data_IF_790145081129
#
_entry.id   IF_790145081129
#
_cell.length_a   1.000
_cell.length_b   1.000
_cell.length_c   1.000
_cell.angle_alpha   90.00
_cell.angle_beta   90.00
_cell.angle_gamma   90.00
#
_symmetry.space_group_name_H-M   'P 1'
#
loop_
_entity.id
_entity.type
_entity.pdbx_description
1 polymer ?
#
# COMPACT_ATOMS: atom_id res chain seq x y z
N UNK A 1 -16.56 -14.74 20.59
CA UNK A 1 -14.94 -14.94 20.55
C UNK A 1 -14.66 -13.04 20.10
N UNK A 2 -14.41 -13.12 21.11
CA UNK A 2 -13.51 -11.68 20.67
C UNK A 2 -12.50 -11.17 19.69
N UNK A 3 -12.70 -10.05 19.03
CA UNK A 3 -12.08 -9.84 17.67
C UNK A 3 -11.01 -8.52 17.96
N UNK A 4 -9.80 -9.10 17.78
CA UNK A 4 -9.13 -7.61 16.99
C UNK A 4 -9.16 -6.73 15.88
N UNK A 5 -9.76 -5.53 16.06
CA UNK A 5 -9.68 -4.29 14.94
C UNK A 5 -8.19 -3.67 14.88
N UNK A 6 -7.49 -4.34 13.75
CA UNK A 6 -6.14 -3.59 13.66
C UNK A 6 -6.17 -2.50 12.53
N UNK A 7 -5.79 -1.10 13.11
CA UNK A 7 -5.69 -0.16 12.57
C UNK A 7 -4.52 -0.10 11.62
N UNK A 8 -4.47 -0.09 10.15
CA UNK A 8 -3.08 0.63 9.43
C UNK A 8 -3.32 1.48 8.46
N UNK A 9 -2.32 2.31 8.61
CA UNK A 9 -2.45 3.42 7.74
C UNK A 9 -0.93 4.53 8.38
N UNK A 10 -0.74 5.42 7.43
CA UNK A 10 0.33 6.79 7.76
C UNK A 10 -0.29 7.92 9.10
N UNK A 11 0.53 8.59 9.23
CA UNK A 11 -0.08 9.72 10.30
C UNK A 11 -1.11 10.71 9.24
N UNK A 12 -1.71 11.45 9.87
CA UNK A 12 -3.00 12.10 9.04
C UNK A 12 -4.11 11.23 8.35
N UNK A 13 -3.77 9.96 7.92
CA UNK A 13 -4.47 9.42 7.05
C UNK A 13 -6.21 9.56 7.90
N UNK A 14 -6.41 9.69 9.09
CA UNK A 14 -8.00 9.63 9.51
C UNK A 14 -7.93 8.16 10.19
N UNK A 15 -6.89 7.26 10.70
CA UNK A 15 -7.50 5.92 11.38
C UNK A 15 -7.30 6.36 12.27
N UNK A 16 -7.45 7.26 13.35
CA UNK A 16 -7.09 7.52 14.88
C UNK A 16 -9.19 7.83 15.27
N UNK A 17 -9.54 8.56 14.07
CA UNK A 17 -10.29 9.13 14.40
C UNK A 17 -11.72 8.12 13.82
N UNK A 18 -11.38 7.27 12.53
CA UNK A 18 -11.95 5.87 12.71
C UNK A 18 -11.94 5.00 13.65
N UNK A 19 -10.60 4.58 14.03
CA UNK A 19 -10.45 3.32 15.57
C UNK A 19 -11.46 3.88 16.58
N UNK A 20 -11.58 5.36 17.00
CA UNK A 20 -12.75 5.95 17.84
C UNK A 20 -13.95 5.67 17.69
N UNK A 21 -14.32 5.82 16.48
CA UNK A 21 -15.84 5.82 16.37
C UNK A 21 -16.07 4.35 16.03
N UNK A 22 -15.48 3.02 15.73
CA UNK A 22 -15.41 1.68 15.96
C UNK A 22 -15.52 1.20 17.02
N UNK A 23 -14.66 1.77 17.90
CA UNK A 23 -14.41 1.24 19.30
C UNK A 23 -15.76 1.51 20.15
N UNK A 24 -16.25 2.63 20.02
CA UNK A 24 -17.36 3.03 20.84
C UNK A 24 -18.74 2.17 19.96
N UNK A 25 -18.94 2.26 18.57
CA UNK A 25 -19.76 1.20 17.86
C UNK A 25 -19.58 -0.21 18.58
N UNK A 26 -18.74 -1.00 18.30
CA UNK A 26 -18.69 -2.21 18.80
C UNK A 26 -18.09 -2.54 20.16
N UNK A 27 -18.36 -1.65 21.15
CA UNK A 27 -17.61 -1.38 22.62
C UNK A 27 -16.83 -2.46 23.05
N UNK A 28 -15.85 -1.90 22.13
CA UNK A 28 -14.46 -2.36 22.12
C UNK A 28 -13.78 -1.29 22.93
N UNK A 29 -12.51 -2.38 23.38
CA UNK A 29 -11.45 -1.59 23.93
C UNK A 29 -10.65 -0.66 23.03
N UNK A 30 -10.73 0.71 23.36
CA UNK A 30 -9.78 1.51 22.38
C UNK A 30 -8.22 1.79 23.10
N UNK A 31 -6.49 1.03 22.90
CA UNK A 31 -5.70 0.80 22.62
C UNK A 31 -4.83 1.41 21.41
N UNK A 32 -4.74 2.50 21.93
CA UNK A 32 -3.11 3.61 20.74
C UNK A 32 -2.15 3.16 21.35
N UNK A 33 -1.10 2.83 20.24
CA UNK A 33 -0.09 3.54 20.65
C UNK A 33 0.91 4.64 21.40
N UNK A 34 0.73 6.19 20.33
CA UNK A 34 0.75 7.32 20.41
C UNK A 34 -0.04 7.96 21.66
N UNK A 35 -1.04 7.29 22.57
CA UNK A 35 -1.68 7.77 23.77
C UNK A 35 -0.81 7.11 25.05
N UNK A 36 -0.65 5.62 24.67
CA UNK A 36 0.74 4.84 25.68
C UNK A 36 1.59 5.92 26.00
N UNK A 37 2.12 5.95 24.74
CA UNK A 37 3.40 6.28 24.35
C UNK A 37 3.50 7.90 25.46
N UNK A 38 2.52 8.78 25.20
CA UNK A 38 2.16 10.07 25.84
C UNK A 38 2.44 9.92 27.28
N UNK A 39 1.10 9.16 27.83
CA UNK A 39 1.17 8.55 28.93
C UNK A 39 3.12 8.03 29.81
N UNK A 40 3.78 7.75 29.45
CA UNK A 40 5.36 6.84 29.65
C UNK A 40 5.99 8.38 29.65
N UNK A 41 5.89 8.91 29.08
CA UNK A 41 7.12 10.03 28.19
C UNK A 41 6.47 11.22 29.02
N UNK A 42 5.35 11.58 29.15
CA UNK A 42 4.63 12.87 29.30
C UNK A 42 4.85 13.61 27.48
N UNK A 43 5.43 13.37 26.21
CA UNK A 43 5.39 13.45 25.24
C UNK A 43 5.19 12.21 24.47
N UNK A 44 4.01 11.76 23.46
CA UNK A 44 4.47 10.75 22.68
C UNK A 44 5.35 11.15 21.37
N UNK A 45 6.09 12.12 20.92
CA UNK A 45 7.48 12.40 20.25
C UNK A 45 8.17 11.69 20.76
N UNK A 46 8.21 11.32 21.89
CA UNK A 46 9.66 10.19 22.34
C UNK A 46 9.44 9.39 22.12
N UNK A 47 10.51 8.92 21.05
CA UNK A 47 11.16 7.53 20.68
C UNK A 47 10.98 6.49 21.88
N UNK A 48 11.73 6.96 22.77
CA UNK A 48 11.98 6.42 24.10
C UNK A 48 12.30 4.40 23.92
N UNK A 49 12.08 3.24 24.67
CA UNK A 49 12.15 2.07 24.49
C UNK A 49 10.91 1.47 23.56
N UNK A 50 10.79 1.83 22.18
CA UNK A 50 9.62 1.15 21.66
C UNK A 50 9.87 -0.07 21.56
N UNK A 51 10.46 -0.70 21.78
CA UNK A 51 10.18 -2.38 22.24
C UNK A 51 9.59 -2.67 23.55
N UNK A 52 9.81 -2.03 24.46
CA UNK A 52 8.99 -2.31 25.50
C UNK A 52 7.69 -1.71 25.40
N UNK A 53 7.61 -0.28 24.98
CA UNK A 53 6.32 0.23 24.48
C UNK A 53 5.56 -1.16 23.59
N UNK A 54 5.29 -1.47 22.64
CA UNK A 54 4.93 -2.49 22.09
C UNK A 54 4.44 -3.99 23.26
N UNK A 55 5.49 -4.00 23.46
CA UNK A 55 5.39 -5.52 24.67
C UNK A 55 4.32 -5.48 25.85
N UNK A 56 4.14 -4.10 26.11
CA UNK A 56 3.23 -3.64 26.96
C UNK A 56 2.14 -3.54 26.32
N UNK A 57 1.72 -3.16 25.01
CA UNK A 57 0.70 -2.66 24.22
C UNK A 57 -0.46 -4.19 23.85
N UNK A 58 0.98 -5.18 23.48
CA UNK A 58 0.23 -6.59 23.45
C UNK A 58 -0.28 -7.40 24.62
N UNK A 59 0.66 -7.32 25.47
CA UNK A 59 -0.27 -7.68 26.67
C UNK A 59 -1.38 -7.35 27.11
N UNK A 60 -1.64 -6.08 27.55
CA UNK A 60 -2.71 -5.14 27.41
C UNK A 60 -3.88 -5.69 26.79
N UNK A 61 -3.48 -6.25 25.18
CA UNK A 61 -4.36 -6.89 24.39
C UNK A 61 -4.95 -8.14 24.67
N UNK A 62 -3.94 -8.82 24.90
CA UNK A 62 -4.34 -10.35 25.28
C UNK A 62 -5.39 -10.33 26.68
N UNK A 63 -4.75 -9.19 27.59
CA UNK A 63 -5.55 -9.29 29.02
C UNK A 63 -6.71 -9.31 28.80
N UNK A 64 -7.44 -8.18 27.83
CA UNK A 64 -8.77 -7.63 27.43
C UNK A 64 -9.52 -9.21 26.78
N UNK A 65 -8.60 -9.37 25.70
CA UNK A 65 -9.12 -10.71 24.75
C UNK A 65 -9.54 -12.11 26.05
N UNK A 66 -8.81 -12.04 26.61
CA UNK A 66 -8.91 -13.10 28.19
C UNK A 66 -10.15 -12.80 28.93
N UNK A 67 -10.42 -11.74 29.09
CA UNK A 67 -11.47 -10.89 29.40
C UNK A 67 -12.86 -10.95 28.86
N UNK A 68 -12.56 -11.16 27.50
CA UNK A 68 -14.28 -10.94 26.61
C UNK A 68 -14.44 -10.09 25.45
N UNK A 69 -13.56 -9.13 25.85
CA UNK A 69 -13.75 -7.81 25.11
C UNK A 69 -12.68 -7.37 23.88
N UNK A 70 -13.70 -7.06 23.01
CA UNK A 70 -12.82 -6.70 21.75
C UNK A 70 -12.31 -5.72 21.98
N UNK A 71 -11.41 -5.61 20.87
CA UNK A 71 -10.09 -4.57 21.23
C UNK A 71 -9.91 -3.67 19.19
N UNK A 72 -9.65 -2.42 19.35
CA UNK A 72 -9.28 -1.49 18.69
C UNK A 72 -7.88 -1.32 19.26
N UNK A 73 -7.02 -1.66 17.80
CA UNK A 73 -5.45 -1.19 18.09
C UNK A 73 -5.08 -0.17 17.33
N UNK A 74 -5.06 0.50 17.60
CA UNK A 74 -4.90 2.15 17.03
C UNK A 74 -2.80 2.46 16.74
N UNK A 75 -2.20 1.96 15.80
CA UNK A 75 -0.90 2.21 15.22
C UNK A 75 -0.87 2.15 13.83
N UNK A 76 0.28 3.22 13.45
CA UNK A 76 0.24 2.84 12.09
C UNK A 76 0.11 1.41 11.31
N UNK A 77 0.88 0.64 11.87
CA UNK A 77 1.30 -0.76 11.87
C UNK A 77 1.93 -1.12 10.08
N UNK A 78 2.63 -0.47 9.94
CA UNK A 78 3.67 -0.55 8.75
C UNK A 78 4.03 -1.62 7.95
N UNK A 79 4.88 -2.50 9.02
CA UNK A 79 5.45 -3.54 8.75
C UNK A 79 4.36 -5.13 8.47
N UNK A 80 4.28 -5.71 7.41
CA UNK A 80 3.75 -6.73 7.11
C UNK A 80 4.52 -7.89 8.46
N UNK A 81 5.66 -7.86 8.25
CA UNK A 81 6.71 -8.69 9.60
C UNK A 81 5.94 -8.45 10.89
N UNK A 82 5.46 -7.44 11.44
CA UNK A 82 5.17 -7.63 12.51
C UNK A 82 3.97 -7.68 12.70
N UNK A 83 2.87 -6.75 11.68
CA UNK A 83 1.63 -8.10 11.67
C UNK A 83 1.26 -9.31 11.58
N UNK A 84 2.16 -9.89 10.97
CA UNK A 84 2.75 -11.64 10.92
C UNK A 84 2.54 -11.97 12.35
N UNK A 85 3.62 -11.12 12.82
CA UNK A 85 3.65 -11.93 14.07
C UNK A 85 2.97 -11.51 15.49
N UNK A 86 2.16 -10.28 15.08
CA UNK A 86 0.95 -9.84 16.09
C UNK A 86 -0.10 -10.90 15.60
N UNK A 87 -0.36 -11.45 14.75
CA UNK A 87 -1.75 -12.12 14.39
C UNK A 87 -1.23 -13.77 14.73
N UNK A 88 0.10 -14.23 14.26
CA UNK A 88 0.34 -15.68 14.81
C UNK A 88 0.89 -16.04 16.26
N UNK A 89 1.30 -14.98 17.03
CA UNK A 89 1.72 -15.22 17.96
C UNK A 89 1.06 -14.40 19.39
N UNK A 90 1.07 -13.11 18.98
CA UNK A 90 0.33 -12.25 19.97
C UNK A 90 -1.45 -12.60 20.34
N UNK A 91 -1.73 -12.77 19.55
CA UNK A 91 -3.23 -12.93 19.68
C UNK A 91 -4.01 -13.70 18.92
N UNK A 92 -3.10 -14.79 18.98
CA UNK A 92 -3.24 -16.45 17.95
C UNK A 92 -4.59 -16.99 18.12
N UNK A 93 -5.31 -17.54 17.56
CA UNK A 93 -6.57 -17.79 17.66
C UNK A 93 -8.06 -17.24 18.06
N UNK A 94 -7.25 -15.54 18.37
CA UNK A 94 -8.79 -14.30 18.15
C UNK A 94 -8.60 -14.23 16.64
N UNK A 95 -9.72 -13.73 16.38
CA UNK A 95 -10.56 -13.39 15.07
C UNK A 95 -9.10 -11.78 14.78
N UNK A 96 -8.71 -11.41 13.94
CA UNK A 96 -8.14 -10.07 13.44
C UNK A 96 -9.08 -9.63 12.21
N UNK A 97 -9.08 -8.36 12.41
CA UNK A 97 -9.73 -7.67 10.93
C UNK A 97 -8.74 -6.54 11.32
N UNK A 98 -8.13 -6.04 9.70
CA UNK A 98 -7.41 -5.34 9.69
C UNK A 98 -8.13 -4.01 8.67
N UNK A 99 -8.40 -2.71 9.69
CA UNK A 99 -8.65 -1.81 9.09
C UNK A 99 -7.52 -0.66 8.29
N UNK A 100 -7.93 -0.70 6.61
CA UNK A 100 -6.53 -0.14 5.82
C UNK A 100 -7.05 1.39 5.46
N UNK A 101 -6.60 2.45 5.85
CA UNK A 101 -6.39 3.79 4.81
C UNK A 101 -5.71 4.16 4.58
N UNK A 102 -6.21 4.28 2.85
CA UNK A 102 -5.82 4.37 2.22
C UNK A 102 -5.62 5.92 1.64
N UNK A 103 -5.65 6.79 2.14
CA UNK A 103 -5.78 8.45 1.87
C UNK A 103 -4.34 9.41 1.46
N UNK A 104 -4.66 9.81 0.60
CA UNK A 104 -3.98 10.83 -0.66
C UNK A 104 -2.87 11.13 0.87
N UNK A 105 -1.43 11.02 0.24
CA UNK A 105 -0.31 11.43 0.89
C UNK A 105 -0.63 13.29 1.36
N UNK A 106 -1.36 13.77 -0.21
CA UNK A 106 -0.99 14.86 0.42
C UNK A 106 -2.07 15.61 1.17
N UNK A 107 -3.12 14.67 0.92
CA UNK A 107 -3.70 14.99 2.27
C UNK A 107 -3.90 14.54 4.19
N UNK A 108 -2.83 13.74 3.80
CA UNK A 108 -2.14 13.06 5.02
C UNK A 108 -0.90 14.37 5.72
N UNK A 109 -0.82 14.79 4.61
CA UNK A 109 -0.04 15.93 5.33
C UNK A 109 -0.58 17.20 5.29
N UNK A 110 -1.35 17.87 5.01
CA UNK A 110 -2.00 18.92 5.12
C UNK A 110 -2.70 18.32 6.49
N UNK A 111 -3.06 17.22 6.84
CA UNK A 111 -4.03 17.14 8.32
C UNK A 111 -2.39 17.23 9.48
N UNK A 112 -1.63 16.59 9.08
CA UNK A 112 -0.52 16.60 9.59
C UNK A 112 0.25 18.21 10.19
N UNK A 113 -0.10 18.59 9.54
CA UNK A 113 0.95 20.17 9.84
C UNK A 113 -0.50 21.20 10.46
N UNK A 114 -1.84 20.70 10.63
CA UNK A 114 -2.69 20.95 11.25
C UNK A 114 -2.88 20.52 12.74
N UNK A 115 -2.06 19.36 12.47
CA UNK A 115 -2.32 18.90 14.49
C UNK A 115 -0.95 19.64 15.28
N UNK A 116 -1.88 19.28 16.45
CA UNK A 116 -0.79 20.37 17.53
C UNK A 116 0.88 19.23 17.79
N UNK A 117 0.53 17.66 17.65
CA UNK A 117 1.49 17.46 17.28
C UNK A 117 2.21 16.73 15.65
N UNK A 118 3.06 17.19 15.56
CA UNK A 118 3.27 17.11 13.88
C UNK A 118 4.08 16.16 13.78
N UNK A 119 4.53 15.45 12.59
CA UNK A 119 5.13 14.08 12.21
C UNK A 119 6.08 14.71 11.63
N UNK A 120 7.59 15.18 11.17
CA UNK A 120 8.05 15.54 10.33
C UNK A 120 7.96 14.69 9.21
N UNK A 121 7.95 15.41 7.85
CA UNK A 121 7.71 15.64 6.56
C UNK A 121 8.21 14.18 5.73
N UNK A 122 9.59 14.52 6.20
CA UNK A 122 10.68 13.60 5.93
C UNK A 122 10.52 11.86 6.40
N UNK A 123 9.92 12.20 7.52
CA UNK A 123 9.55 10.64 8.52
C UNK A 123 8.02 10.48 7.96
N UNK A 124 7.38 11.27 7.82
CA UNK A 124 6.22 10.70 7.09
C UNK A 124 6.04 10.33 5.77
N UNK A 125 7.07 11.03 4.63
CA UNK A 125 7.49 10.35 3.06
C UNK A 125 8.19 8.62 3.91
N UNK A 126 8.82 8.84 4.36
CA UNK A 126 9.48 7.62 4.83
C UNK A 126 8.27 6.42 5.06
N UNK A 127 7.68 6.77 6.38
CA UNK A 127 6.53 6.05 6.62
C UNK A 127 5.32 5.70 5.00
N UNK A 128 5.27 6.51 4.49
CA UNK A 128 4.77 6.22 2.77
C UNK A 128 5.09 5.14 2.21
N UNK A 129 6.26 5.50 2.02
CA UNK A 129 7.26 4.59 1.23
C UNK A 129 7.43 2.80 1.92
N UNK A 130 7.38 2.89 3.28
CA UNK A 130 7.17 1.51 4.15
C UNK A 130 6.05 1.03 4.57
N UNK A 131 4.96 1.43 4.15
CA UNK A 131 3.34 0.90 3.97
C UNK A 131 3.74 0.14 3.26
N UNK A 132 3.57 -1.49 3.92
CA UNK A 132 3.65 -2.65 3.53
C UNK A 132 2.25 -2.94 3.50
N UNK A 133 1.19 -2.84 2.55
CA UNK A 133 -0.72 -3.26 2.51
C UNK A 133 -0.75 -5.13 3.31
N UNK A 134 -1.59 -4.24 4.02
CA UNK A 134 -2.28 -5.34 4.84
C UNK A 134 -3.08 -6.79 3.71
N UNK A 135 -2.73 -7.85 3.53
CA UNK A 135 -3.06 -9.01 3.03
C UNK A 135 -3.63 -10.25 3.99
N UNK A 136 -4.60 -10.64 3.68
CA UNK A 136 -5.49 -12.05 3.93
C UNK A 136 -4.57 -13.33 4.62
N UNK A 137 -2.93 -13.57 4.02
CA UNK A 137 -2.33 -14.67 4.43
C UNK A 137 -1.32 -14.34 5.24
N UNK A 138 -1.72 -13.03 5.75
CA UNK A 138 -1.07 -12.34 7.50
C UNK A 138 -1.53 -13.02 8.61
N UNK A 139 -2.94 -13.96 8.40
CA UNK A 139 -3.66 -14.05 9.35
C UNK A 139 -4.80 -13.17 9.80
N UNK A 140 -5.09 -12.55 8.81
CA UNK A 140 -6.44 -11.53 9.04
C UNK A 140 -7.82 -12.13 8.62
N UNK A 141 -9.10 -12.51 9.23
CA UNK A 141 -9.76 -13.23 8.88
C UNK A 141 -10.73 -11.79 8.00
N UNK A 142 -10.44 -10.66 7.56
CA UNK A 142 -10.69 -9.32 6.58
C UNK A 142 -9.69 -8.22 6.65
N UNK A 143 -9.79 -8.27 5.62
CA UNK A 143 -8.83 -7.18 5.34
C UNK A 143 -10.02 -5.76 4.68
N UNK A 144 -10.41 -4.81 5.07
CA UNK A 144 -10.84 -3.72 4.95
C UNK A 144 -10.62 -2.36 4.44
N UNK A 145 -10.59 -2.30 3.13
CA UNK A 145 -10.18 -0.99 2.38
C UNK A 145 -11.08 0.41 2.64
N UNK A 146 -10.13 1.55 2.93
CA UNK A 146 -10.90 2.71 2.74
C UNK A 146 -10.25 3.91 2.18
N UNK A 147 -10.23 4.82 1.36
CA UNK A 147 -9.90 5.30 0.67
C UNK A 147 -11.15 6.68 0.38
N UNK A 148 -10.70 8.10 0.40
CA UNK A 148 -11.80 8.92 -0.05
C UNK A 148 -12.23 9.05 -1.01
N UNK A 149 -13.78 9.46 -1.21
CA UNK A 149 -14.09 9.78 -2.53
C UNK A 149 -13.08 10.83 -3.43
N UNK A 150 -12.60 10.36 -4.62
CA UNK A 150 -11.81 11.33 -5.25
C UNK A 150 -12.61 12.22 -6.17
N UNK A 151 -14.72 11.96 -5.89
CA UNK A 151 -15.26 12.44 -6.68
C UNK A 151 -14.82 12.40 -8.66
N UNK A 152 -14.43 11.23 -9.25
CA UNK A 152 -14.29 11.36 -10.71
C UNK A 152 -15.39 11.08 -11.80
N UNK A 153 -15.47 12.78 -12.31
CA UNK A 153 -16.35 12.75 -13.38
C UNK A 153 -16.42 11.20 -14.38
N UNK A 154 -18.24 11.59 -14.66
CA UNK A 154 -18.63 9.99 -14.90
C UNK A 154 -17.86 9.98 -16.43
N UNK A 155 -16.99 11.49 -17.46
CA UNK A 155 -16.04 11.13 -18.54
C UNK A 155 -15.51 10.65 -18.53
N UNK A 156 -14.41 10.73 -17.03
CA UNK A 156 -12.91 9.96 -16.95
C UNK A 156 -13.17 8.71 -16.84
N UNK A 157 -14.54 8.65 -16.08
CA UNK A 157 -14.72 6.88 -15.68
C UNK A 157 -15.10 6.06 -17.13
N UNK A 158 -15.84 6.59 -18.05
CA UNK A 158 -16.02 6.37 -19.48
C UNK A 158 -14.60 6.35 -20.39
N UNK A 159 -13.83 7.06 -20.35
CA UNK A 159 -12.49 7.22 -20.78
C UNK A 159 -11.46 5.87 -19.99
N UNK A 160 -10.92 5.77 -19.33
CA UNK A 160 -10.43 4.97 -18.44
C UNK A 160 -11.08 3.38 -18.97
N UNK A 161 -12.31 3.15 -18.89
CA UNK A 161 -12.71 1.64 -19.33
C UNK A 161 -12.45 1.64 -20.84
N UNK A 162 -12.51 2.87 -22.27
CA UNK A 162 -12.11 2.43 -23.25
C UNK A 162 -10.43 2.01 -23.08
N UNK A 163 -9.83 2.89 -21.91
CA UNK A 163 -8.46 2.33 -22.21
C UNK A 163 -7.91 0.88 -21.71
N UNK A 164 -8.92 0.70 -21.29
CA UNK A 164 -8.82 -1.23 -20.66
C UNK A 164 -9.41 -1.84 -21.67
N UNK A 165 -9.90 -1.78 -23.07
CA UNK A 165 -10.32 -2.62 -23.83
C UNK A 165 -10.19 -2.58 -25.37
N UNK A 166 -9.65 -0.75 -25.31
CA UNK A 166 -8.95 -0.60 -27.04
C UNK A 166 -7.30 -0.22 -26.85
N UNK A 167 -6.71 -0.19 -28.09
CA UNK A 167 -5.50 0.45 -27.77
C UNK A 167 -5.58 2.01 -27.93
N UNK A 168 -4.80 2.43 -27.84
CA UNK A 168 -4.65 3.97 -27.67
C UNK A 168 -2.81 4.63 -27.81
N UNK A 169 -2.79 5.69 -28.89
CA UNK A 169 -1.98 6.53 -28.83
C UNK A 169 -1.23 6.50 -27.70
N UNK A 170 -0.06 6.94 -27.72
CA UNK A 170 0.69 7.22 -26.11
C UNK A 170 0.25 8.54 -25.72
N UNK A 171 -0.42 9.66 -26.27
CA UNK A 171 -0.50 10.86 -26.60
C UNK A 171 -1.90 10.57 -25.35
N UNK A 172 -2.56 9.59 -26.21
CA UNK A 172 -4.53 10.17 -25.93
C UNK A 172 -4.04 9.10 -24.56
N UNK A 173 -3.74 8.40 -24.50
CA UNK A 173 -3.48 7.35 -23.16
C UNK A 173 -2.99 7.98 -22.26
N UNK A 174 -1.76 8.84 -21.99
CA UNK A 174 -1.22 9.95 -21.31
C UNK A 174 -2.69 11.16 -20.90
N UNK A 175 -3.13 11.29 -21.36
CA UNK A 175 -3.96 12.62 -21.72
C UNK A 175 -5.05 11.99 -20.77
N UNK A 176 -5.66 11.26 -20.51
CA UNK A 176 -6.65 10.37 -19.57
C UNK A 176 -5.88 10.22 -18.63
N UNK A 177 -4.77 9.26 -17.89
CA UNK A 177 -4.08 8.74 -17.07
C UNK A 177 -3.36 10.08 -15.83
N UNK A 178 -3.12 11.02 -17.00
CA UNK A 178 -2.96 11.98 -16.43
C UNK A 178 -3.99 13.03 -15.28
N UNK A 179 -5.49 12.57 -15.39
CA UNK A 179 -6.17 12.93 -13.93
C UNK A 179 -6.25 11.98 -13.11
N UNK A 180 -5.36 11.07 -12.92
CA UNK A 180 -5.52 10.15 -12.00
C UNK A 180 -4.45 10.40 -11.05
N UNK A 181 -4.31 10.28 -9.36
CA UNK A 181 -3.38 10.08 -8.69
C UNK A 181 -1.68 9.07 -9.32
N UNK A 182 -0.88 10.25 -8.76
CA UNK A 182 0.32 9.45 -9.30
C UNK A 182 0.59 9.23 -11.03
N UNK A 183 -0.04 9.49 -11.81
CA UNK A 183 0.46 9.14 -13.50
C UNK A 183 1.22 10.61 -13.41
N UNK A 184 0.43 11.89 -13.17
CA UNK A 184 1.22 13.14 -13.28
C UNK A 184 2.73 13.03 -13.56
N UNK A 185 3.10 12.27 -12.06
CA UNK A 185 4.29 11.90 -11.32
C UNK A 185 5.46 11.38 -12.10
N UNK A 186 4.66 10.21 -12.90
CA UNK A 186 5.62 9.36 -13.60
C UNK A 186 5.63 9.90 -15.50
N UNK A 187 5.16 10.93 -15.72
CA UNK A 187 4.88 11.02 -17.24
C UNK A 187 5.97 11.81 -17.68
N UNK A 188 6.89 11.24 -18.07
CA UNK A 188 8.50 11.03 -19.20
C UNK A 188 8.75 11.10 -17.98
N UNK A 189 9.24 10.57 -17.10
CA UNK A 189 10.19 10.33 -15.84
C UNK A 189 10.96 9.27 -16.42
N UNK A 190 11.97 10.24 -16.39
CA UNK A 190 13.24 9.11 -16.60
C UNK A 190 13.64 8.57 -15.46
N UNK A 191 14.14 6.72 -15.69
CA UNK A 191 14.64 5.81 -14.55
C UNK A 191 15.70 6.67 -14.04
N UNK A 192 16.66 7.32 -14.96
CA UNK A 192 18.24 7.28 -14.58
C UNK A 192 18.68 6.48 -14.01
N UNK A 193 18.84 5.47 -14.38
CA UNK A 193 19.49 4.17 -14.61
C UNK A 193 20.41 3.65 -15.76
N UNK A 194 21.12 2.79 -15.66
CA UNK A 194 21.93 2.20 -17.10
C UNK A 194 21.06 1.02 -17.58
N UNK A 195 19.86 1.11 -17.51
CA UNK A 195 19.31 -0.19 -17.21
C UNK A 195 17.77 -0.18 -18.43
N UNK A 196 17.34 1.06 -18.04
CA UNK A 196 16.12 1.28 -18.93
C UNK A 196 16.51 2.28 -20.18
N UNK A 197 15.95 2.12 -20.95
CA UNK A 197 16.31 2.96 -22.51
C UNK A 197 14.10 3.75 -22.52
N UNK A 198 13.50 3.52 -21.33
CA UNK A 198 11.93 4.48 -21.75
C UNK A 198 12.09 4.76 -20.16
N UNK A 199 11.11 6.32 -20.53
CA UNK A 199 10.59 6.21 -19.82
C UNK A 199 9.55 5.88 -18.60
N UNK A 200 8.88 6.24 -17.31
CA UNK A 200 8.49 5.30 -16.53
C UNK A 200 7.16 4.99 -17.25
N UNK A 201 6.58 5.98 -17.46
CA UNK A 201 5.86 6.42 -18.59
C UNK A 201 5.01 5.36 -19.64
N UNK A 202 6.45 5.66 -20.44
CA UNK A 202 6.49 4.61 -21.47
C UNK A 202 6.49 2.99 -21.70
N UNK A 203 7.82 2.99 -20.76
CA UNK A 203 7.90 1.52 -20.20
C UNK A 203 5.76 0.69 -19.55
N UNK A 204 5.05 2.10 -19.05
CA UNK A 204 3.79 1.43 -18.69
C UNK A 204 2.83 1.75 -19.76
N UNK A 205 2.93 2.45 -20.42
CA UNK A 205 2.09 2.25 -22.29
C UNK A 205 2.51 1.16 -22.90
N UNK A 206 3.68 0.65 -22.81
CA UNK A 206 4.03 -0.60 -24.38
C UNK A 206 3.88 -1.72 -23.33
N UNK A 207 4.05 -2.44 -21.98
CA UNK A 207 3.47 -3.07 -21.33
C UNK A 207 1.88 -3.22 -21.83
N UNK A 208 1.23 -2.53 -21.26
CA UNK A 208 -0.22 -2.60 -20.83
C UNK A 208 -0.61 -2.55 -23.02
N UNK A 209 0.01 -1.70 -24.30
CA UNK A 209 -0.46 -2.01 -25.31
C UNK A 209 -0.49 -3.85 -25.81
N UNK A 210 0.82 -4.29 -25.61
CA UNK A 210 1.38 -5.58 -25.63
C UNK A 210 0.28 -6.43 -24.97
N UNK A 211 -0.42 -5.89 -23.81
CA UNK A 211 -1.45 -7.08 -23.07
C UNK A 211 -2.90 -6.37 -24.20
N UNK A 212 -2.83 -5.31 -24.39
CA UNK A 212 -4.38 -5.06 -25.46
C UNK A 212 -4.37 -5.86 -26.33
N UNK A 213 -3.22 -6.08 -27.27
CA UNK A 213 -2.82 -6.82 -28.56
C UNK A 213 -2.78 -8.11 -28.75
N UNK A 214 -2.11 -8.79 -27.69
CA UNK A 214 -1.34 -10.39 -27.39
C UNK A 214 -1.92 -11.21 -26.51
N UNK A 215 -2.83 -10.58 -25.37
CA UNK A 215 -3.45 -11.11 -24.15
C UNK A 215 -4.95 -11.63 -24.48
N UNK A 216 -4.95 -12.49 -24.82
CA UNK A 216 -6.98 -12.72 -24.42
C UNK A 216 -7.61 -13.85 -23.60
N UNK A 217 -6.30 -14.17 -22.65
CA UNK A 217 -7.17 -14.66 -21.15
C UNK A 217 -7.77 -14.26 -19.83
N UNK A 218 -8.37 -14.89 -18.77
CA UNK A 218 -9.62 -14.34 -18.25
C UNK A 218 -8.92 -13.55 -17.29
N UNK A 219 -7.58 -13.51 -17.14
CA UNK A 219 -6.48 -12.41 -16.19
C UNK A 219 -6.31 -10.81 -16.82
N UNK A 220 -6.72 -10.85 -17.80
CA UNK A 220 -6.42 -9.60 -19.04
C UNK A 220 -6.64 -8.34 -18.09
N UNK A 221 -7.75 -7.87 -17.66
CA UNK A 221 -8.26 -6.97 -16.72
C UNK A 221 -7.25 -6.94 -16.01
N UNK A 222 -6.94 -7.67 -15.13
CA UNK A 222 -5.93 -7.53 -14.05
C UNK A 222 -4.55 -6.64 -14.85
N UNK A 223 -4.01 -7.80 -16.06
CA UNK A 223 -2.55 -7.56 -16.39
C UNK A 223 -2.99 -6.19 -16.90
N UNK A 224 -4.14 -5.73 -17.29
CA UNK A 224 -3.78 -4.00 -18.02
C UNK A 224 -3.89 -2.79 -16.47
N UNK A 225 -4.41 -3.61 -15.41
CA UNK A 225 -4.04 -2.48 -14.56
C UNK A 225 -2.65 -2.38 -13.67
N UNK A 226 -2.07 -3.67 -13.77
CA UNK A 226 -0.98 -4.12 -13.26
C UNK A 226 0.12 -3.72 -14.21
N UNK A 227 0.43 -3.13 -15.47
CA UNK A 227 0.51 -2.68 -15.95
C UNK A 227 1.18 -1.12 -15.97
N UNK A 228 -0.60 -0.56 -15.98
CA UNK A 228 -0.42 0.85 -15.82
C UNK A 228 0.38 1.27 -14.40
N UNK A 229 -0.60 0.52 -13.37
CA UNK A 229 -0.01 0.58 -11.71
C UNK A 229 1.22 0.00 -11.46
N UNK A 230 2.00 -0.56 -11.91
CA UNK A 230 2.75 -1.08 -10.91
C UNK A 230 4.14 -0.35 -10.72
N UNK A 231 4.59 0.69 -11.63
CA UNK A 231 5.79 1.70 -11.50
C UNK A 231 5.05 3.00 -10.64
N UNK A 232 3.89 3.36 -10.56
CA UNK A 232 3.39 4.85 -10.50
C UNK A 232 4.03 5.15 -9.29
N UNK A 233 4.23 4.70 -8.05
CA UNK A 233 4.96 5.19 -6.82
C UNK A 233 6.56 5.66 -6.97
N UNK A 234 6.84 5.08 -8.25
CA UNK A 234 7.91 5.71 -8.70
C UNK A 234 8.17 7.69 -8.90
N UNK A 235 7.20 8.02 -9.30
CA UNK A 235 6.71 9.57 -9.38
C UNK A 235 7.25 9.69 -7.78
N UNK A 236 6.81 9.42 -6.25
CA UNK A 236 7.41 9.99 -5.19
C UNK A 236 8.43 8.94 -5.05
N UNK A 237 8.84 8.24 -5.49
CA UNK A 237 10.10 7.25 -4.37
C UNK A 237 11.44 7.64 -5.21
N UNK A 238 11.69 8.79 -6.46
CA UNK A 238 12.90 8.98 -7.42
C UNK A 238 13.35 9.92 -6.18
N UNK A 239 14.70 9.25 -5.71
CA UNK A 239 16.17 10.03 -5.06
C UNK A 239 17.00 9.42 -5.77
N UNK A 240 18.01 10.64 -5.90
CA UNK A 240 19.56 10.23 -5.84
C UNK A 240 20.24 9.96 -4.42
N UNK A 241 19.46 9.81 -3.52
CA UNK A 241 20.42 9.48 -2.35
C UNK A 241 20.26 8.41 -1.57
N UNK A 242 20.98 7.85 -0.89
CA UNK A 242 21.35 6.40 -0.11
C UNK A 242 20.95 6.70 1.29
N UNK A 243 20.35 5.50 1.69
CA UNK A 243 20.61 5.59 3.45
C UNK A 243 21.33 6.16 4.04
N UNK A 244 22.49 7.10 3.83
CA UNK A 244 23.42 8.08 4.61
C UNK A 244 23.55 9.31 4.20
N UNK A 245 22.66 9.60 3.05
CA UNK A 245 22.61 10.75 2.56
C UNK A 245 23.44 10.78 1.19
N UNK A 246 24.16 9.94 0.86
CA UNK A 246 25.25 10.51 0.08
C UNK A 246 24.66 10.58 -1.19
N UNK A 247 25.06 11.39 -1.87
CA UNK A 247 24.57 11.38 -3.55
C UNK A 247 25.24 10.15 -4.30
N UNK A 248 24.46 9.84 -5.17
CA UNK A 248 24.43 9.09 -5.83
C UNK A 248 24.19 9.10 -7.53
N UNK A 249 25.18 8.26 -8.47
CA UNK A 249 24.71 8.29 -10.13
C UNK A 249 23.35 8.64 -10.54
N UNK A 250 22.62 7.05 -9.70
CA UNK A 250 21.57 6.50 -10.20
C UNK A 250 20.87 6.61 -9.43
N UNK A 251 19.07 7.04 -9.70
CA UNK A 251 18.27 7.49 -9.34
C UNK A 251 18.05 5.68 -8.58
N UNK A 252 17.51 5.89 -7.13
CA UNK A 252 16.62 5.15 -6.70
C UNK A 252 15.26 5.20 -6.33
N UNK A 253 14.27 3.79 -6.40
CA UNK A 253 13.05 4.09 -6.18
C UNK A 253 12.25 3.29 -4.60
N UNK A 254 13.10 3.58 -4.14
CA UNK A 254 12.81 2.47 -2.68
C UNK A 254 11.46 2.43 -2.08
N UNK A 255 10.92 1.52 -2.23
CA UNK A 255 9.36 1.59 -1.73
C UNK A 255 8.39 2.33 -2.69
N UNK A 256 8.86 1.96 -3.72
CA UNK A 256 7.80 2.57 -4.78
C UNK A 256 6.73 1.19 -4.82
N UNK A 257 7.04 -0.23 -4.83
CA UNK A 257 6.08 -1.05 -4.55
C UNK A 257 4.78 -1.04 -3.85
N UNK A 258 5.18 -0.52 -2.61
CA UNK A 258 4.42 0.36 -1.63
C UNK A 258 3.16 1.27 -1.90
N UNK A 259 3.87 2.43 -2.44
CA UNK A 259 3.44 3.64 -2.48
C UNK A 259 2.18 2.94 -3.96
N UNK A 260 2.33 2.78 -5.06
CA UNK A 260 2.08 1.77 -5.92
C UNK A 260 0.62 1.23 -5.54
N UNK A 261 0.72 0.40 -4.48
CA UNK A 261 -0.22 -0.57 -4.54
C UNK A 261 -0.94 0.31 -3.17
N UNK A 262 -0.51 1.04 -2.81
CA UNK A 262 -1.45 2.01 -2.00
C UNK A 262 -2.21 3.10 -2.68
N UNK A 263 -1.56 3.57 -4.37
CA UNK A 263 -2.25 4.08 -4.76
C UNK A 263 -3.59 3.28 -5.45
N UNK A 264 -3.23 2.26 -6.11
CA UNK A 264 -4.10 1.23 -6.23
C UNK A 264 -5.38 0.83 -6.17
N UNK A 265 -4.96 0.89 -4.20
CA UNK A 265 -6.47 0.87 -3.63
C UNK A 265 -7.24 1.79 -3.52
N UNK A 266 -6.70 3.26 -3.73
CA UNK A 266 -7.54 4.24 -4.13
C UNK A 266 -7.90 4.43 -5.15
N UNK A 267 -7.31 4.59 -6.39
CA UNK A 267 -8.25 4.67 -8.05
C UNK A 267 -9.23 3.29 -7.82
N UNK A 268 -8.70 1.80 -7.38
CA UNK A 268 -9.78 0.57 -8.03
C UNK A 268 -11.13 1.16 -6.86
N UNK A 269 -10.74 1.85 -5.99
CA UNK A 269 -12.04 1.69 -5.33
C UNK A 269 -12.88 2.83 -5.43
N UNK A 270 -12.20 4.20 -6.06
CA UNK A 270 -13.44 5.16 -6.50
C UNK A 270 -13.79 4.47 -8.12
N UNK A 271 -13.28 3.50 -8.84
CA UNK A 271 -13.92 2.88 -10.08
C UNK A 271 -14.65 1.60 -9.60
N UNK A 272 -14.97 1.84 -8.26
CA UNK A 272 -16.22 0.22 -7.78
C UNK A 272 -15.91 -0.86 -8.14
N UNK A 273 -14.11 -0.84 -8.63
CA UNK A 273 -14.46 -2.88 -8.12
C UNK A 273 -14.37 -3.26 -7.34
N UNK A 274 -14.91 -4.71 -7.45
CA UNK A 274 -15.09 -5.71 -6.42
C UNK A 274 -13.62 -5.83 -5.15
N UNK A 275 -14.21 -5.62 -3.93
CA UNK A 275 -13.23 -6.10 -2.98
C UNK A 275 -12.06 -7.13 -3.53
N UNK A 276 -12.17 -8.76 -3.55
CA UNK A 276 -11.61 -9.25 -4.17
C UNK A 276 -10.57 -9.05 -5.08
N UNK A 277 -11.15 -8.21 -6.44
CA UNK A 277 -10.43 -7.51 -7.57
C UNK A 277 -9.60 -6.40 -6.90
N UNK A 278 -10.02 -5.77 -6.26
CA UNK A 278 -8.97 -4.37 -5.30
C UNK A 278 -7.65 -5.40 -4.60
N UNK A 279 -7.84 -6.22 -3.85
CA UNK A 279 -7.38 -7.32 -2.88
C UNK A 279 -6.42 -7.88 -3.82
N UNK A 280 -6.55 -8.38 -4.79
CA UNK A 280 -5.80 -9.39 -5.74
C UNK A 280 -4.87 -8.57 -6.40
N UNK A 281 -5.09 -7.35 -6.76
CA UNK A 281 -4.13 -6.10 -7.75
C UNK A 281 -3.44 -5.52 -6.67
N UNK A 282 -4.12 -5.07 -5.80
CA UNK A 282 -2.57 -4.49 -4.96
C UNK A 282 -1.96 -5.13 -4.47
N UNK A 283 -1.72 -6.28 -4.33
CA UNK A 283 -1.48 -7.69 -3.30
C UNK A 283 0.02 -8.11 -4.58
N UNK A 284 -0.77 -8.18 -6.10
CA UNK A 284 0.15 -8.21 -7.03
C UNK A 284 0.87 -6.92 -7.68
N UNK A 285 0.67 -5.54 -7.65
CA UNK A 285 1.52 -4.54 -7.35
C UNK A 285 2.73 -5.18 -6.22
N UNK A 286 2.11 -4.56 -5.43
CA UNK A 286 3.37 -5.26 -3.83
C UNK A 286 4.48 -5.86 -4.07
N UNK A 287 3.86 -6.98 -4.94
CA UNK A 287 4.92 -8.60 -5.24
C UNK A 287 5.74 -8.41 -6.48
N UNK A 288 5.28 -7.40 -7.48
CA UNK A 288 5.85 -7.22 -8.97
C UNK A 288 7.31 -7.38 -8.63
N UNK A 289 7.93 -6.97 -8.00
CA UNK A 289 9.59 -7.13 -7.94
C UNK A 289 9.94 -8.20 -7.66
N UNK A 290 9.43 -9.42 -7.51
CA UNK A 290 9.37 -10.44 -6.30
C UNK A 290 10.54 -11.47 -7.43
N UNK A 291 10.78 -11.09 -9.02
CA UNK A 291 11.72 -11.47 -9.61
C UNK A 291 13.50 -11.16 -9.32
N UNK A 292 13.21 -10.01 -9.40
CA UNK A 292 14.10 -8.85 -9.01
C UNK A 292 14.59 -8.72 -7.61
N UNK A 293 14.08 -9.84 -6.90
CA UNK A 293 14.06 -9.74 -5.31
C UNK A 293 16.02 -10.59 -5.69
N UNK A 294 16.80 -9.94 -4.97
CA UNK A 294 18.14 -10.71 -4.87
C UNK A 294 18.62 -11.98 -4.11
N UNK A 295 17.30 -12.32 -3.26
CA UNK A 295 17.81 -13.41 -2.56
C UNK A 295 16.75 -14.35 -2.51
N UNK A 296 16.80 -15.69 -2.49
CA UNK A 296 15.50 -16.91 -2.77
C UNK A 296 14.56 -17.20 -1.90
N UNK A 297 15.05 -16.47 -0.34
CA UNK A 297 15.24 -16.60 0.42
C UNK A 297 13.67 -15.87 1.12
N UNK A 298 13.94 -14.25 0.26
CA UNK A 298 12.89 -12.80 -0.04
C UNK A 298 11.63 -13.65 -1.24
N UNK A 299 12.37 -14.35 -2.00
CA UNK A 299 11.10 -14.75 -2.91
C UNK A 299 10.40 -16.02 -2.96
N UNK A 300 10.79 -17.16 -1.96
CA UNK A 300 10.00 -17.89 -1.03
C UNK A 300 9.07 -17.63 -0.49
N UNK A 301 9.41 -16.39 0.37
CA UNK A 301 8.96 -16.11 1.37
C UNK A 301 7.67 -15.09 1.03
N UNK A 302 7.33 -14.23 0.04
CA UNK A 302 6.45 -13.75 -0.68
C UNK A 302 5.96 -14.58 -1.60
N UNK A 303 6.39 -15.06 -2.57
CA UNK A 303 5.79 -16.42 -2.97
C UNK A 303 4.30 -17.19 -1.52
N UNK A 304 4.76 -17.31 -0.44
CA UNK A 304 3.71 -17.93 0.42
C UNK A 304 2.71 -16.77 0.33
N UNK A 305 2.54 -15.57 0.03
CA UNK A 305 1.49 -14.68 -0.10
C UNK A 305 -0.11 -14.50 -1.08
N UNK A 306 0.88 -15.44 -2.26
CA UNK A 306 0.53 -15.51 -3.47
C UNK A 306 -0.96 -17.17 -3.54
N UNK A 307 -1.68 -16.99 -4.11
CA UNK A 307 -2.35 -17.77 -4.85
C UNK A 307 -2.31 -18.24 -5.96
N UNK A 308 -2.11 -19.50 -6.32
CA UNK A 308 -1.72 -20.02 -7.47
C UNK A 308 -1.94 -19.28 -8.96
N UNK A 309 -2.92 -18.65 -9.08
CA UNK A 309 -3.65 -18.02 -9.82
C UNK A 309 -2.92 -16.70 -10.21
N UNK A 310 -2.48 -15.83 -8.92
CA UNK A 310 -2.27 -14.95 -8.87
C UNK A 310 -0.71 -14.74 -8.93
N UNK A 311 0.09 -15.91 -8.89
CA UNK A 311 1.10 -16.10 -9.43
C UNK A 311 1.35 -16.46 -10.81
N UNK A 312 0.77 -16.97 -10.96
CA UNK A 312 0.05 -17.10 -12.68
C UNK A 312 0.44 -16.05 -13.38
N UNK A 313 -0.60 -14.67 -12.81
CA UNK A 313 -0.53 -13.73 -13.52
C UNK A 313 0.53 -12.73 -13.03
N UNK A 314 1.31 -12.91 -12.06
CA UNK A 314 2.36 -12.21 -11.89
C UNK A 314 3.89 -13.18 -12.54
N UNK A 315 3.50 -14.30 -12.90
CA UNK A 315 4.71 -15.17 -13.79
C UNK A 315 4.73 -14.49 -14.98
N UNK A 316 3.05 -14.06 -15.79
CA UNK A 316 3.22 -13.73 -17.71
C UNK A 316 3.23 -12.03 -17.32
N UNK A 317 3.02 -11.10 -16.34
CA UNK A 317 3.60 -10.24 -15.98
C UNK A 317 5.17 -9.51 -16.02
N UNK A 318 5.55 -10.46 -15.43
CA UNK A 318 7.35 -10.22 -15.26
C UNK A 318 7.97 -10.93 -16.86
N UNK A 319 7.29 -12.14 -17.59
CA UNK A 319 7.50 -12.31 -18.96
C UNK A 319 7.48 -10.88 -19.94
N UNK A 320 6.74 -9.90 -19.82
CA UNK A 320 5.89 -8.87 -20.60
C UNK A 320 6.77 -7.67 -20.03
N UNK A 321 7.25 -7.67 -18.69
CA UNK A 321 8.48 -6.18 -18.54
C UNK A 321 9.55 -6.55 -18.93
N UNK A 322 10.47 -8.22 -18.92
CA UNK A 322 11.09 -8.41 -19.17
C UNK A 322 11.93 -7.55 -20.63
N UNK A 323 10.74 -8.00 -21.45
CA UNK A 323 10.93 -7.78 -23.36
C UNK A 323 11.08 -6.50 -23.35
N UNK A 324 10.57 -5.30 -22.28
CA UNK A 324 10.72 -3.90 -22.23
C UNK A 324 11.68 -3.40 -21.28
N UNK A 325 12.57 -3.79 -20.58
CA UNK A 325 13.44 -3.27 -20.04
C UNK A 325 14.96 -2.60 -20.86
#
# INVERSE_FOLDING_TARGET
>A
MPTVHLMAGIPGSGKSFFAKKLAASEQAVYISSDEIRENWYGDASVQGDNSRLFEDIRRRIRNYLAGGMDVVFDATNLSRRKRIHFTRNDVRGFPVVAHVLCTPFSACLARNQQRERKVDEQILERMYKQFELPFSEEGFCRVAYYAPDLSFDPVLKQDIKRIMGEAFSYQDFFQVLNHLPGFPEIYELSHDSKLHHLSVSRHSYFIHQEVVEQYHGPDKEKLLWLSMLHDIGKGFCKSFLNFKGAKQKYARFDGHENVSAYLAVQLLKNLEYSHEFIHSTAKLISLHMLEAETSKKRRKNANKLLHPEEKQVLDHFAILTRQLR
#
